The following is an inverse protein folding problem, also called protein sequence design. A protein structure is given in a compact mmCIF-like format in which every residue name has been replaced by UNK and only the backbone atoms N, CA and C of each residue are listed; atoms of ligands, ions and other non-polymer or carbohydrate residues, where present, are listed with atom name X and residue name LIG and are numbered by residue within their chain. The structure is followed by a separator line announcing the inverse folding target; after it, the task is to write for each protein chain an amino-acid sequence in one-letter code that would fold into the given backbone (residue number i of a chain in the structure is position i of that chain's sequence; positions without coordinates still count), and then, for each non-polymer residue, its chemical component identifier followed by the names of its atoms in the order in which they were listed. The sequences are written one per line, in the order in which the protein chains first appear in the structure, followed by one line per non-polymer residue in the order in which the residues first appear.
data_IF_261258423859
#
_entry.id   IF_261258423859
#
_cell.length_a   1.000
_cell.length_b   1.000
_cell.length_c   1.000
_cell.angle_alpha   90.00
_cell.angle_beta   90.00
_cell.angle_gamma   90.00
#
_symmetry.space_group_name_H-M   'P 1'
#
loop_
_entity.id
_entity.type
_entity.pdbx_description
1 polymer ?
#
# COMPACT_ATOMS: atom_id res chain seq x y z
N UNK A 1 12.62 -0.15 -17.74
CA UNK A 1 12.38 -1.48 -16.36
C UNK A 1 13.20 -2.58 -16.58
N UNK A 2 12.85 -3.53 -17.33
CA UNK A 2 13.35 -4.71 -17.60
C UNK A 2 15.13 -4.30 -18.38
N UNK A 3 15.12 -3.59 -18.80
CA UNK A 3 16.50 -3.75 -19.30
C UNK A 3 17.67 -3.13 -18.27
N UNK A 4 17.21 -2.46 -17.62
CA UNK A 4 17.73 -1.90 -16.53
C UNK A 4 17.56 -2.98 -15.08
N UNK A 5 17.01 -3.77 -15.27
CA UNK A 5 17.10 -5.29 -14.00
C UNK A 5 18.78 -5.64 -14.34
N UNK A 6 19.21 -6.32 -13.25
CA UNK A 6 18.52 -6.57 -12.05
C UNK A 6 18.75 -5.09 -10.88
N UNK A 7 17.72 -4.90 -10.19
CA UNK A 7 17.62 -3.16 -9.60
C UNK A 7 18.82 -3.53 -7.63
N UNK A 8 19.37 -3.30 -7.42
CA UNK A 8 19.63 -3.68 -6.11
C UNK A 8 18.61 -3.28 -4.95
N UNK A 9 18.12 -2.49 -5.03
CA UNK A 9 17.42 -1.77 -4.01
C UNK A 9 15.76 -1.68 -4.78
N UNK A 10 15.20 -1.60 -3.42
CA UNK A 10 13.36 -0.71 -3.98
C UNK A 10 13.74 1.18 -4.14
N UNK A 11 14.89 1.26 -3.41
CA UNK A 11 15.18 2.63 -3.94
C UNK A 11 15.68 2.80 -5.23
N UNK A 12 16.79 1.97 -5.78
CA UNK A 12 17.33 1.90 -6.54
C UNK A 12 16.46 1.89 -7.79
N UNK A 13 15.41 1.11 -7.69
CA UNK A 13 14.10 0.88 -8.88
C UNK A 13 13.30 1.86 -8.57
N UNK A 14 12.83 2.77 -7.85
CA UNK A 14 12.02 4.14 -7.27
C UNK A 14 12.70 4.85 -8.02
N UNK A 15 14.24 5.35 -7.65
CA UNK A 15 14.64 6.11 -8.79
C UNK A 15 15.01 6.39 -9.99
N UNK A 16 15.50 5.34 -10.16
CA UNK A 16 15.29 4.83 -11.78
C UNK A 16 14.04 5.12 -12.17
N UNK A 17 12.57 4.49 -11.83
CA UNK A 17 11.73 4.52 -12.51
C UNK A 17 10.90 6.28 -12.18
N UNK A 18 11.62 6.71 -11.31
CA UNK A 18 11.31 8.60 -11.02
C UNK A 18 11.83 9.31 -12.34
N UNK A 19 13.31 8.86 -12.58
CA UNK A 19 13.93 9.65 -13.87
C UNK A 19 13.41 9.13 -15.30
N UNK A 20 13.15 7.83 -15.28
CA UNK A 20 12.39 7.33 -16.35
C UNK A 20 11.00 8.33 -16.49
N UNK A 21 10.17 8.06 -15.71
CA UNK A 21 8.83 9.21 -15.94
C UNK A 21 9.16 10.44 -15.73
N UNK A 22 9.29 11.09 -15.43
CA UNK A 22 9.71 12.41 -14.72
C UNK A 22 10.58 13.20 -15.97
N UNK A 23 11.67 12.52 -16.41
CA UNK A 23 13.02 13.03 -17.38
C UNK A 23 13.11 12.57 -18.50
N UNK A 24 12.54 11.24 -18.72
CA UNK A 24 13.02 10.61 -20.29
C UNK A 24 11.89 10.15 -21.32
N UNK A 25 10.58 10.13 -20.47
CA UNK A 25 8.88 9.71 -20.83
C UNK A 25 8.24 11.12 -21.18
N UNK A 26 8.20 10.82 -22.67
CA UNK A 26 7.30 12.04 -23.46
C UNK A 26 5.96 12.24 -22.84
N UNK A 27 5.49 13.19 -22.68
CA UNK A 27 3.90 13.58 -22.53
C UNK A 27 3.06 12.84 -23.31
N UNK A 28 3.20 12.17 -24.18
CA UNK A 28 2.49 11.37 -24.40
C UNK A 28 2.01 10.08 -23.87
N UNK A 29 3.33 9.01 -23.29
CA UNK A 29 3.32 8.21 -22.06
C UNK A 29 2.85 8.63 -21.22
N UNK A 30 2.50 9.79 -20.54
CA UNK A 30 1.71 10.01 -19.52
C UNK A 30 0.46 9.64 -19.54
N UNK A 31 0.61 10.44 -20.96
CA UNK A 31 -1.44 10.40 -21.15
C UNK A 31 -2.13 9.11 -21.80
N UNK A 32 -1.46 8.33 -22.17
CA UNK A 32 -1.38 7.40 -22.68
C UNK A 32 -1.79 6.36 -21.28
N UNK A 33 -0.98 6.55 -20.22
CA UNK A 33 -1.35 6.12 -18.52
C UNK A 33 -2.01 6.25 -18.51
N UNK A 34 -2.49 7.60 -18.11
CA UNK A 34 -3.63 8.46 -17.72
C UNK A 34 -5.12 7.70 -18.57
N UNK A 35 -4.58 7.39 -19.54
CA UNK A 35 -6.09 7.29 -20.43
C UNK A 35 -6.43 5.32 -19.68
N UNK A 36 -5.28 4.57 -19.34
CA UNK A 36 -5.54 3.17 -18.72
C UNK A 36 -6.57 3.14 -17.60
N UNK A 37 -6.47 4.77 -16.79
CA UNK A 37 -7.30 4.62 -15.39
C UNK A 37 -8.73 5.17 -15.22
N UNK A 38 -9.64 4.59 -14.41
CA UNK A 38 -10.48 4.37 -14.44
C UNK A 38 -10.95 5.45 -13.09
N UNK A 39 -10.29 6.01 -12.61
CA UNK A 39 -10.49 6.52 -10.64
C UNK A 39 -11.60 7.34 -10.34
N UNK A 40 -12.19 8.55 -11.39
CA UNK A 40 -13.28 8.38 -11.05
C UNK A 40 -14.52 7.41 -11.04
N UNK A 41 -14.45 6.66 -11.95
CA UNK A 41 -15.28 5.64 -12.94
C UNK A 41 -15.80 4.73 -11.23
N UNK A 42 -14.20 4.26 -10.78
CA UNK A 42 -14.38 3.24 -9.68
C UNK A 42 -14.93 3.59 -8.55
N UNK A 43 -14.79 4.93 -8.06
CA UNK A 43 -14.97 5.81 -6.96
C UNK A 43 -17.03 5.87 -7.00
N UNK A 44 -17.06 5.83 -8.63
CA UNK A 44 -18.62 6.09 -8.38
C UNK A 44 -19.12 5.08 -8.57
N UNK A 45 -18.85 3.58 -8.51
CA UNK A 45 -19.27 2.12 -7.96
C UNK A 45 -19.03 1.95 -6.73
N UNK A 46 -18.83 2.84 -5.99
CA UNK A 46 -18.61 2.64 -4.64
C UNK A 46 -19.11 3.82 -3.97
N UNK A 47 -19.31 4.90 -4.27
CA UNK A 47 -20.06 6.34 -3.90
C UNK A 47 -21.88 6.64 -3.79
N UNK A 48 -22.23 6.69 -2.79
CA UNK A 48 -23.84 6.95 -2.79
C UNK A 48 -23.76 8.36 -2.84
N UNK A 49 -25.33 8.45 -2.98
CA UNK A 49 -26.19 10.01 -2.93
C UNK A 49 -25.49 11.13 -3.65
N UNK A 50 -25.20 12.44 -3.04
CA UNK A 50 -24.80 14.02 -3.76
C UNK A 50 -23.48 13.65 -4.14
N UNK A 51 -22.53 12.53 -3.31
CA UNK A 51 -21.03 12.35 -3.36
C UNK A 51 -20.91 11.62 -4.67
N UNK A 52 -22.02 10.59 -5.48
CA UNK A 52 -21.59 9.41 -6.33
C UNK A 52 -22.21 10.73 -7.70
N UNK A 53 -23.37 11.43 -7.72
CA UNK A 53 -24.20 12.69 -8.42
C UNK A 53 -22.96 13.43 -8.82
N UNK A 54 -22.29 14.48 -7.63
CA UNK A 54 -21.01 15.11 -8.16
C UNK A 54 -19.69 14.13 -9.12
N UNK A 55 -19.72 13.27 -8.61
CA UNK A 55 -18.02 12.69 -9.47
C UNK A 55 -18.95 11.84 -11.17
N UNK A 56 -20.51 11.78 -11.04
CA UNK A 56 -20.69 11.27 -12.75
C UNK A 56 -20.71 12.84 -13.27
N UNK A 57 -21.13 13.94 -12.96
CA UNK A 57 -20.90 15.08 -13.12
C UNK A 57 -19.44 15.43 -14.10
N UNK A 58 -18.71 14.89 -12.66
CA UNK A 58 -16.87 15.84 -13.05
C UNK A 58 -16.31 14.42 -13.45
N UNK A 59 -16.75 13.61 -13.90
CA UNK A 59 -16.17 12.43 -14.91
C UNK A 59 -16.04 13.22 -16.33
N UNK A 60 -17.60 13.63 -16.82
CA UNK A 60 -17.22 13.89 -18.33
C UNK A 60 -16.96 15.52 -18.27
N UNK A 61 -17.23 16.46 -17.39
CA UNK A 61 -16.33 17.90 -17.36
C UNK A 61 -15.23 17.89 -17.53
N UNK A 62 -14.51 17.00 -16.62
CA UNK A 62 -13.10 16.78 -16.66
C UNK A 62 -12.04 16.57 -18.06
N UNK A 63 -13.21 15.13 -18.16
CA UNK A 63 -12.45 14.65 -19.25
C UNK A 63 -12.32 15.49 -21.15
N UNK A 64 -13.97 16.82 -20.74
CA UNK A 64 -13.73 17.48 -21.91
C UNK A 64 -12.97 18.72 -21.58
N UNK A 65 -12.84 19.21 -20.39
CA UNK A 65 -11.84 20.32 -20.32
C UNK A 65 -10.62 19.68 -20.65
N UNK A 66 -9.62 18.85 -19.91
CA UNK A 66 -8.42 18.76 -20.15
C UNK A 66 -8.00 17.59 -21.05
N UNK A 67 -8.79 16.88 -21.73
CA UNK A 67 -8.24 16.19 -22.93
C UNK A 67 -8.12 14.57 -22.13
N UNK A 68 -7.90 14.38 -20.97
CA UNK A 68 -7.50 13.36 -20.17
C UNK A 68 -8.38 12.58 -19.11
N UNK A 69 -8.25 11.29 -18.50
CA UNK A 69 -8.81 10.97 -17.43
C UNK A 69 -8.28 11.39 -16.30
N UNK A 70 -9.47 11.55 -15.47
CA UNK A 70 -8.60 12.25 -13.96
C UNK A 70 -7.79 11.52 -13.43
N UNK A 71 -6.78 11.55 -12.69
CA UNK A 71 -5.25 10.75 -11.98
C UNK A 71 -5.76 11.08 -10.45
N UNK A 72 -5.89 10.55 -9.86
CA UNK A 72 -5.68 10.42 -7.94
C UNK A 72 -5.09 9.01 -7.16
N UNK A 73 -4.25 9.61 -6.44
CA UNK A 73 -3.56 8.30 -5.61
C UNK A 73 -4.46 8.24 -4.47
N UNK A 74 -5.46 9.35 -4.74
CA UNK A 74 -6.38 8.88 -3.30
C UNK A 74 -6.84 7.72 -3.35
N UNK A 75 -7.23 7.09 -1.88
CA UNK A 75 -8.32 5.93 -1.46
C UNK A 75 -9.67 5.93 -2.18
N UNK A 76 -10.18 4.80 -3.38
CA UNK A 76 -11.14 4.76 -4.31
C UNK A 76 -12.06 4.92 -2.68
N UNK A 77 -12.33 4.18 -1.84
CA UNK A 77 -13.48 4.23 -0.67
C UNK A 77 -13.59 6.08 -0.03
N UNK A 78 -12.51 6.43 -0.16
CA UNK A 78 -12.46 8.18 -0.13
C UNK A 78 -13.04 8.96 -0.86
N UNK A 79 -14.38 8.58 -1.67
CA UNK A 79 -15.02 8.99 -2.57
C UNK A 79 -15.63 10.64 -2.28
N UNK A 80 -15.83 11.00 -1.38
CA UNK A 80 -15.67 12.43 -0.66
C UNK A 80 -14.81 13.49 -1.31
N UNK A 81 -13.45 13.02 -0.73
CA UNK A 81 -12.31 13.54 -1.12
C UNK A 81 -11.55 13.05 -2.64
N UNK A 82 -12.02 12.03 -3.12
CA UNK A 82 -11.81 12.26 -4.46
C UNK A 82 -12.41 13.48 -5.13
N UNK A 83 -14.25 13.55 -4.55
CA UNK A 83 -14.61 14.81 -5.30
C UNK A 83 -14.69 15.77 -5.30
N UNK A 84 -14.07 16.03 -3.62
CA UNK A 84 -13.26 17.62 -3.23
C UNK A 84 -12.16 17.89 -4.21
N UNK A 85 -11.24 17.03 -4.81
CA UNK A 85 -9.63 17.05 -5.24
C UNK A 85 -10.29 17.61 -6.78
N UNK A 86 -11.30 16.44 -7.22
CA UNK A 86 -11.82 17.23 -8.72
C UNK A 86 -12.35 18.53 -9.11
N UNK A 87 -13.26 18.14 -8.11
CA UNK A 87 -13.33 20.38 -8.19
C UNK A 87 -13.09 20.93 -7.82
N UNK A 88 -11.81 21.20 -6.86
CA UNK A 88 -10.52 21.87 -6.86
C UNK A 88 -9.76 22.29 -7.74
N UNK A 89 -9.15 20.60 -8.47
CA UNK A 89 -8.69 20.96 -9.69
C UNK A 89 -9.52 21.30 -11.02
N UNK A 90 -10.42 20.88 -10.90
CA UNK A 90 -10.83 21.40 -12.15
C UNK A 90 -10.51 23.06 -12.79
N UNK A 91 -10.63 23.72 -11.32
CA UNK A 91 -9.97 25.41 -11.77
C UNK A 91 -8.73 25.53 -12.55
N UNK A 92 -8.02 24.32 -12.63
CA UNK A 92 -6.17 24.35 -12.93
C UNK A 92 -6.59 24.95 -14.54
N UNK A 93 -5.11 25.59 -14.57
CA UNK A 93 -4.90 25.73 -16.13
C UNK A 93 -4.36 24.02 -16.42
N UNK A 94 -4.32 23.82 -17.79
CA UNK A 94 -4.43 22.33 -18.12
C UNK A 94 -2.86 22.18 -18.00
N UNK A 95 -1.75 23.52 -17.77
CA UNK A 95 -0.46 22.98 -17.59
C UNK A 95 -0.54 22.21 -16.61
N UNK A 96 -0.92 22.88 -15.30
CA UNK A 96 -0.62 23.09 -13.72
C UNK A 96 -1.38 21.33 -13.60
N UNK A 97 -2.32 21.30 -14.37
CA UNK A 97 -3.59 20.09 -14.07
C UNK A 97 -2.23 18.63 -14.75
N UNK A 98 -1.80 18.90 -15.83
CA UNK A 98 -1.06 17.73 -16.47
C UNK A 98 0.11 17.29 -15.29
N UNK A 99 1.01 18.52 -14.73
CA UNK A 99 1.74 18.36 -13.88
C UNK A 99 1.47 17.51 -12.47
N UNK A 100 0.45 17.95 -11.99
CA UNK A 100 -0.34 17.13 -10.64
C UNK A 100 -1.10 15.98 -11.35
N UNK A 101 -1.49 15.18 -12.38
CA UNK A 101 -2.13 13.97 -12.79
C UNK A 101 -0.54 13.10 -13.08
N UNK A 102 0.35 13.90 -13.62
CA UNK A 102 1.92 13.09 -13.99
C UNK A 102 2.41 12.73 -11.97
N UNK A 103 2.44 13.35 -11.00
CA UNK A 103 2.55 13.28 -9.86
C UNK A 103 1.88 12.18 -9.24
N UNK A 104 0.25 12.35 -9.27
CA UNK A 104 -0.75 11.91 -8.75
C UNK A 104 -0.38 10.18 -9.02
N UNK A 105 0.41 9.86 -10.79
CA UNK A 105 0.77 8.84 -11.39
C UNK A 105 1.53 8.49 -10.97
N UNK A 106 2.74 8.86 -10.74
CA UNK A 106 4.49 8.75 -10.36
C UNK A 106 4.06 8.07 -8.51
N UNK A 107 3.26 8.86 -7.61
CA UNK A 107 2.39 8.27 -6.44
C UNK A 107 2.03 6.79 -6.95
N UNK A 108 1.01 6.36 -7.67
CA UNK A 108 0.39 4.92 -8.04
C UNK A 108 1.53 4.17 -8.27
N UNK A 109 2.80 4.21 -8.97
CA UNK A 109 4.09 3.83 -9.64
C UNK A 109 4.81 3.15 -8.72
N UNK A 110 4.76 4.12 -7.25
CA UNK A 110 5.55 4.11 -6.64
C UNK A 110 4.82 3.28 -5.95
N UNK A 111 3.66 3.11 -4.95
CA UNK A 111 3.50 2.10 -4.40
C UNK A 111 3.33 0.70 -4.73
N UNK A 112 2.64 0.58 -6.14
CA UNK A 112 3.45 -0.51 -7.04
C UNK A 112 4.29 -1.02 -7.44
N UNK A 113 5.38 -0.24 -7.28
CA UNK A 113 7.32 -0.95 -6.88
C UNK A 113 7.07 -1.38 -5.40
N UNK A 114 6.61 -0.85 -4.55
CA UNK A 114 7.04 -0.75 -2.95
C UNK A 114 6.58 -2.48 -2.75
N UNK A 115 4.79 -2.64 -3.23
CA UNK A 115 4.08 -4.01 -3.33
C UNK A 115 4.96 -4.96 -3.91
N UNK A 116 5.52 -5.10 -5.06
CA UNK A 116 6.05 -5.88 -5.82
C UNK A 116 7.36 -6.02 -5.02
N UNK A 117 8.23 -5.20 -4.18
CA UNK A 117 9.60 -5.58 -3.96
C UNK A 117 9.09 -6.56 -2.74
N UNK A 118 8.31 -6.41 -1.75
CA UNK A 118 7.35 -7.16 -0.25
C UNK A 118 7.52 -8.13 -1.17
N UNK A 119 6.31 -8.67 -1.62
CA UNK A 119 6.16 -9.50 -2.40
C UNK A 119 7.63 -10.68 -2.90
N UNK A 120 8.52 -9.86 -3.35
CA UNK A 120 9.59 -10.74 -3.64
C UNK A 120 10.73 -11.02 -2.58
N UNK A 121 10.55 -10.19 -1.41
CA UNK A 121 10.95 -10.45 0.03
C UNK A 121 10.31 -11.66 0.60
N UNK A 122 9.49 -11.74 0.31
CA UNK A 122 8.26 -12.61 0.91
C UNK A 122 8.53 -14.22 0.12
N UNK A 123 8.68 -14.03 -1.04
CA UNK A 123 9.12 -15.52 -1.79
C UNK A 123 10.76 -15.53 -1.59
N UNK A 124 11.79 -15.52 -1.35
CA UNK A 124 12.95 -15.38 -0.96
C UNK A 124 13.22 -15.88 0.22
N UNK A 125 12.09 -15.50 1.33
CA UNK A 125 12.06 -16.44 2.69
C UNK A 125 11.43 -17.64 2.81
N UNK A 126 10.87 -18.09 1.95
CA UNK A 126 10.32 -19.23 1.98
C UNK A 126 11.15 -20.24 1.23
N UNK A 127 12.07 -20.35 0.59
CA UNK A 127 13.28 -21.41 0.30
C UNK A 127 14.21 -21.26 1.37
N UNK A 128 14.25 -22.60 1.65
CA UNK A 128 14.75 -23.56 2.63
C UNK A 128 14.34 -23.21 4.13
N UNK A 129 13.89 -24.71 4.50
CA UNK A 129 14.49 -25.43 5.52
C UNK A 129 14.37 -26.93 4.88
N UNK A 130 15.90 -26.80 4.05
CA UNK A 130 16.26 -28.51 4.11
C UNK A 130 16.57 -28.91 5.40
N UNK A 131 15.39 -29.85 5.47
CA UNK A 131 15.72 -31.18 6.81
C UNK A 131 16.28 -31.55 6.62
N UNK A 132 17.97 -31.30 7.54
CA UNK A 132 19.10 -32.31 7.38
C UNK A 132 18.57 -33.40 8.33
N UNK A 133 18.47 -34.75 7.99
CA UNK A 133 17.81 -35.81 8.46
C UNK A 133 18.45 -36.10 9.98
N UNK A 134 17.88 -36.63 10.93
CA UNK A 134 18.37 -37.77 11.43
C UNK A 134 16.69 -38.60 11.85
N UNK A 135 16.94 -39.39 11.45
CA UNK A 135 15.46 -41.04 11.73
C UNK A 135 16.26 -41.24 12.79
N UNK A 136 15.49 -41.66 14.39
CA UNK A 136 16.10 -42.72 15.12
C UNK A 136 14.42 -42.82 15.73
N UNK A 137 13.73 -43.77 15.42
CA UNK A 137 12.64 -44.23 15.80
C UNK A 137 12.79 -45.22 17.50
N UNK A 138 12.09 -45.30 18.27
CA UNK A 138 11.96 -46.24 18.95
C UNK A 138 10.88 -46.55 20.26
N UNK A 139 10.09 -47.15 20.76
CA UNK A 139 9.14 -47.64 21.00
C UNK A 139 8.43 -47.70 22.38
N UNK A 140 7.15 -47.34 22.30
CA UNK A 140 6.05 -48.08 22.99
C UNK A 140 5.90 -48.59 24.64
N UNK A 141 4.70 -47.96 25.19
CA UNK A 141 3.63 -48.32 26.14
C UNK A 141 4.45 -48.38 28.35
N UNK A 142 3.39 -47.98 28.06
CA UNK A 142 2.21 -47.90 29.81
C UNK A 142 2.83 -48.26 30.97
N UNK A 143 2.49 -47.92 31.85
CA UNK A 143 0.93 -47.64 32.72
C UNK A 143 1.21 -46.57 33.95
N UNK A 144 -0.26 -46.01 34.15
CA UNK A 144 -0.61 -46.00 35.30
C UNK A 144 0.39 -45.85 36.95
N UNK A 145 0.33 -44.83 37.79
CA UNK A 145 -0.10 -44.34 38.78
C UNK A 145 -0.01 -43.04 39.06
N UNK A 146 -1.55 -42.50 40.01
CA UNK A 146 -1.89 -40.99 40.24
C UNK A 146 -1.83 -41.41 41.38
N UNK A 147 -2.59 -40.74 42.97
CA UNK A 147 -2.49 -39.43 43.01
C UNK A 147 -0.85 -38.98 44.08
N UNK A 148 -1.00 -38.30 44.18
CA UNK A 148 -1.35 -37.11 45.73
C UNK A 148 -0.11 -36.38 46.18
N UNK A 149 0.52 -35.28 45.51
CA UNK A 149 0.91 -34.09 46.77
C UNK A 149 1.03 -32.95 45.94
N UNK A 150 0.12 -32.16 46.30
CA UNK A 150 0.18 -30.63 46.86
C UNK A 150 1.55 -29.97 45.99
N UNK A 151 1.86 -29.21 45.32
CA UNK A 151 2.22 -27.81 45.47
C UNK A 151 2.08 -26.66 44.69
N UNK A 152 1.38 -25.37 45.06
CA UNK A 152 1.56 -24.46 44.75
C UNK A 152 2.72 -24.36 43.78
N UNK A 153 2.24 -23.70 42.45
CA UNK A 153 2.95 -22.69 41.60
C UNK A 153 1.88 -22.19 40.54
N UNK A 154 2.21 -20.77 40.71
CA UNK A 154 1.32 -19.86 40.62
C UNK A 154 1.84 -19.52 38.72
N UNK A 155 0.69 -19.32 38.29
CA UNK A 155 0.54 -18.96 36.64
C UNK A 155 1.69 -18.24 36.28
N UNK A 156 2.46 -17.47 35.72
CA UNK A 156 2.98 -16.18 35.60
C UNK A 156 2.61 -16.53 34.17
N UNK A 157 1.16 -16.44 33.54
CA UNK A 157 1.28 -15.10 32.08
C UNK A 157 1.65 -14.11 31.88
N UNK A 158 2.80 -14.62 30.87
CA UNK A 158 3.09 -13.38 30.31
C UNK A 158 1.59 -12.26 29.86
N UNK A 159 1.61 -11.33 30.47
CA UNK A 159 0.85 -9.89 29.81
C UNK A 159 1.15 -9.54 28.71
N UNK A 160 0.88 -9.56 27.72
CA UNK A 160 1.44 -8.52 26.52
C UNK A 160 1.28 -7.17 27.23
N UNK A 161 2.39 -6.49 27.51
CA UNK A 161 2.26 -4.66 28.09
C UNK A 161 1.86 -3.84 26.61
N UNK A 162 0.66 -3.96 27.15
CA UNK A 162 -0.35 -2.39 26.25
C UNK A 162 0.44 -1.09 26.46
N UNK A 163 1.32 -0.74 25.27
CA UNK A 163 1.79 0.45 25.27
C UNK A 163 0.74 1.35 25.02
N UNK A 164 0.05 2.21 25.94
CA UNK A 164 -0.83 3.54 25.96
C UNK A 164 -0.38 4.43 25.50
N UNK A 165 0.20 4.69 24.11
CA UNK A 165 0.33 5.95 24.01
C UNK A 165 -0.93 6.97 23.89
N UNK A 166 -0.12 8.04 24.51
CA UNK A 166 -0.62 8.97 25.53
C UNK A 166 -0.48 10.30 23.96
N UNK A 167 -1.85 10.67 23.27
CA UNK A 167 -1.64 11.56 21.97
C UNK A 167 -1.14 13.14 22.32
N UNK A 168 -1.46 13.27 23.55
CA UNK A 168 -0.92 14.72 24.50
C UNK A 168 0.46 14.92 24.52
N UNK A 169 1.23 13.53 24.75
CA UNK A 169 2.70 13.90 24.98
C UNK A 169 3.42 13.94 24.45
N UNK A 170 4.94 14.24 24.50
CA UNK A 170 5.70 13.98 23.55
C UNK A 170 6.49 12.40 23.48
N UNK A 171 7.25 12.58 22.24
CA UNK A 171 7.88 10.58 22.08
C UNK A 171 8.53 10.70 23.12
N UNK A 172 9.66 11.49 23.75
CA UNK A 172 10.30 11.28 25.61
C UNK A 172 9.80 10.86 26.92
N UNK A 173 8.20 11.26 26.57
CA UNK A 173 7.65 10.61 27.73
C UNK A 173 7.07 9.63 27.82
N UNK A 174 7.09 9.01 26.56
CA UNK A 174 6.47 7.27 26.00
C UNK A 174 7.41 6.46 26.55
N UNK A 175 8.99 6.53 26.51
CA UNK A 175 9.75 5.50 26.71
C UNK A 175 10.10 5.08 27.90
N UNK A 176 9.20 5.26 29.16
CA UNK A 176 9.88 5.14 30.60
C UNK A 176 8.43 4.14 30.82
N UNK A 177 8.46 2.66 30.59
CA UNK A 177 8.30 1.58 31.62
C UNK A 177 8.80 0.39 31.35
#
# INVERSE_FOLDING_TARGET
MIEASPFASLEHATSFARDLWFNTLPIQSWLDTFSTHRHIGDAITIAHGDVRMGLLQFATKYRKKFGFGFVTSTNLFLSQQILEEVQARYQNSLQVELEIASREEFTLIERGLTKLWEHLAWEKTQEVPEETGEIVQDSLLEEDVVPDSSDEVVSKGHQPSIITFDLNKTPEENDIC
#
